data_IF_687294021079
#
_entry.id   IF_687294021079
#
_cell.length_a   1.000
_cell.length_b   1.000
_cell.length_c   1.000
_cell.angle_alpha   90.00
_cell.angle_beta   90.00
_cell.angle_gamma   90.00
#
_symmetry.space_group_name_H-M   'P 1'
#
loop_
_entity.id
_entity.type
_entity.pdbx_description
1 polymer ?
#
# COMPACT_ATOMS: atom_id res chain seq x y z
N UNK A 1 4.38 -26.06 -11.40
CA UNK A 1 4.39 -25.94 -9.59
C UNK A 1 3.50 -24.62 -10.20
N UNK A 2 2.74 -23.96 -9.43
CA UNK A 2 1.70 -22.72 -9.54
C UNK A 2 3.33 -21.74 -8.90
N UNK A 3 3.60 -20.51 -9.40
CA UNK A 3 4.04 -19.79 -8.90
C UNK A 3 2.95 -18.85 -8.43
N UNK A 4 3.31 -17.60 -7.15
CA UNK A 4 2.46 -16.71 -6.88
C UNK A 4 1.63 -17.22 -5.53
N UNK A 5 1.99 -18.66 -5.32
CA UNK A 5 1.11 -18.91 -3.49
C UNK A 5 1.69 -18.45 -2.57
N UNK A 6 0.95 -18.37 -1.64
CA UNK A 6 1.13 -17.65 -0.38
C UNK A 6 2.30 -18.72 0.41
N UNK A 7 2.73 -19.49 0.08
CA UNK A 7 3.72 -21.00 0.19
C UNK A 7 5.09 -19.88 -0.27
N UNK A 8 5.35 -19.73 -1.58
CA UNK A 8 6.31 -19.68 -2.33
C UNK A 8 6.41 -17.87 -1.98
N UNK A 9 5.36 -17.37 -1.21
CA UNK A 9 5.68 -16.11 -1.10
C UNK A 9 6.66 -16.06 0.47
N UNK A 10 6.16 -16.85 1.36
CA UNK A 10 6.49 -16.99 2.84
C UNK A 10 8.31 -17.32 2.24
N UNK A 11 8.58 -18.54 1.72
CA UNK A 11 9.69 -18.97 1.13
C UNK A 11 10.48 -17.66 0.56
N UNK A 12 10.26 -16.69 -0.26
CA UNK A 12 11.07 -16.08 -0.70
C UNK A 12 11.55 -15.02 0.33
N UNK A 13 10.58 -14.57 1.55
CA UNK A 13 10.64 -13.71 2.34
C UNK A 13 11.96 -14.21 3.01
N UNK A 14 11.59 -15.77 3.84
CA UNK A 14 12.23 -16.33 4.95
C UNK A 14 14.00 -16.19 3.72
N UNK A 15 14.30 -16.40 2.60
CA UNK A 15 15.23 -16.87 1.92
C UNK A 15 16.59 -15.35 1.52
N UNK A 16 15.46 -13.89 1.58
CA UNK A 16 16.26 -12.77 1.83
C UNK A 16 16.40 -12.33 2.93
N UNK A 17 15.33 -12.88 4.22
CA UNK A 17 15.97 -12.56 5.78
C UNK A 17 17.37 -13.76 6.07
N UNK A 18 17.27 -14.93 5.44
CA UNK A 18 18.38 -15.49 5.36
C UNK A 18 20.04 -14.81 4.76
N UNK A 19 19.63 -14.19 3.66
CA UNK A 19 20.59 -13.14 2.59
C UNK A 19 21.01 -12.51 3.82
N UNK A 20 20.54 -12.13 4.82
CA UNK A 20 20.57 -10.59 5.66
C UNK A 20 19.88 -9.23 5.24
N UNK A 21 18.78 -9.55 4.40
CA UNK A 21 18.17 -8.72 4.31
C UNK A 21 17.03 -8.16 5.29
N UNK A 22 17.37 -6.56 5.83
CA UNK A 22 15.85 -6.30 6.96
C UNK A 22 14.58 -6.42 5.68
N UNK A 23 13.56 -6.57 5.68
CA UNK A 23 12.13 -6.36 5.42
C UNK A 23 11.23 -5.20 6.05
N UNK A 24 11.41 -4.27 5.01
CA UNK A 24 10.52 -2.77 5.72
C UNK A 24 9.76 -1.94 4.88
N UNK A 25 8.94 -1.51 5.51
CA UNK A 25 7.62 -0.69 4.81
C UNK A 25 8.53 0.80 4.02
N UNK A 26 7.78 1.42 3.54
CA UNK A 26 8.32 2.25 3.00
C UNK A 26 8.51 4.03 3.57
N UNK A 27 7.12 3.48 4.56
CA UNK A 27 7.26 4.59 6.16
C UNK A 27 8.26 4.59 6.47
N UNK A 28 8.79 3.49 6.79
CA UNK A 28 10.23 3.07 8.02
C UNK A 28 11.45 3.89 6.96
N UNK A 29 11.86 3.29 5.86
CA UNK A 29 12.60 4.21 5.18
C UNK A 29 12.57 5.70 4.68
N UNK A 30 11.59 6.24 5.00
CA UNK A 30 11.31 7.70 4.57
C UNK A 30 11.73 8.30 6.12
N UNK A 31 11.13 7.93 7.01
CA UNK A 31 11.76 8.09 8.06
C UNK A 31 12.95 7.88 8.55
N UNK A 32 13.97 7.37 7.80
CA UNK A 32 15.33 7.31 7.78
C UNK A 32 15.70 6.11 8.21
N UNK A 33 14.79 4.71 8.34
CA UNK A 33 15.25 3.71 8.90
C UNK A 33 16.09 2.99 7.93
N UNK A 34 17.40 3.00 7.75
CA UNK A 34 17.96 2.80 6.75
C UNK A 34 19.25 1.70 6.63
N UNK A 35 18.87 0.37 7.35
CA UNK A 35 19.79 -1.00 7.24
C UNK A 35 20.92 -0.97 6.51
N UNK A 36 21.78 -1.97 6.77
CA UNK A 36 22.77 -2.41 5.62
C UNK A 36 22.45 -2.91 4.41
N UNK A 37 21.48 -4.25 4.62
CA UNK A 37 20.47 -4.75 3.52
C UNK A 37 19.48 -4.53 3.97
N UNK A 38 18.71 -4.11 2.75
CA UNK A 38 16.84 -4.13 3.28
C UNK A 38 16.27 -4.61 2.04
N UNK A 39 14.99 -4.79 1.84
CA UNK A 39 13.62 -4.95 0.77
C UNK A 39 12.80 -3.85 1.61
N UNK A 40 12.41 -3.29 0.80
CA UNK A 40 10.86 -2.32 0.67
C UNK A 40 9.81 -3.04 0.39
N UNK A 41 9.14 -4.02 0.70
CA UNK A 41 7.71 -4.88 0.90
C UNK A 41 6.84 -3.40 0.31
N UNK A 42 6.00 -3.65 -0.90
CA UNK A 42 5.03 -2.77 -0.48
C UNK A 42 4.02 -3.59 -1.54
N UNK A 43 2.26 -3.45 -0.90
CA UNK A 43 1.49 -3.99 -1.83
C UNK A 43 0.57 -2.77 -2.17
N UNK A 44 0.18 -3.01 -3.65
CA UNK A 44 -1.05 -2.15 -3.78
C UNK A 44 -2.35 -3.07 -4.24
N UNK A 45 -3.20 -2.41 -3.34
CA UNK A 45 -4.71 -3.56 -3.08
C UNK A 45 -5.67 -2.80 -4.16
N UNK A 46 -5.72 -3.45 -5.28
CA UNK A 46 -6.64 -2.92 -6.05
C UNK A 46 -7.81 -3.68 -5.95
N UNK A 47 -8.00 -5.28 -5.70
CA UNK A 47 -9.18 -5.93 -5.36
C UNK A 47 -8.90 -6.98 -4.21
N UNK A 48 -9.77 -7.48 -3.82
CA UNK A 48 -9.69 -8.64 -3.03
C UNK A 48 -8.58 -8.35 -1.62
N UNK A 49 -9.03 -7.21 -0.59
CA UNK A 49 -8.59 -6.75 0.56
C UNK A 49 -8.24 -8.01 1.65
N UNK A 50 -9.08 -9.12 0.93
CA UNK A 50 -9.21 -10.53 2.23
C UNK A 50 -7.33 -11.05 2.09
N UNK A 51 -7.32 -11.05 0.53
CA UNK A 51 -6.05 -11.84 -0.15
C UNK A 51 -4.53 -10.68 0.94
N UNK A 52 -4.84 -9.95 0.54
CA UNK A 52 -3.56 -8.55 1.36
C UNK A 52 -3.51 -8.92 3.03
N UNK A 53 -4.62 -9.27 3.53
CA UNK A 53 -4.78 -9.56 4.83
C UNK A 53 -4.20 -11.04 5.27
N UNK A 54 -3.61 -12.15 4.44
CA UNK A 54 -3.42 -13.10 4.34
C UNK A 54 -1.63 -12.97 3.92
N UNK A 55 -1.45 -11.95 3.14
CA UNK A 55 -0.33 -11.38 3.04
C UNK A 55 0.42 -11.01 4.02
N UNK A 56 -0.38 -10.18 4.74
CA UNK A 56 -0.16 -9.26 6.27
C UNK A 56 0.09 -10.15 7.48
N UNK A 57 -0.05 -10.88 7.42
CA UNK A 57 -0.51 -12.13 8.37
C UNK A 57 0.96 -13.16 8.18
N UNK A 58 1.48 -13.42 6.83
CA UNK A 58 2.49 -14.12 6.76
C UNK A 58 3.58 -13.28 6.85
N UNK A 59 3.59 -11.47 6.33
CA UNK A 59 4.92 -10.52 6.89
C UNK A 59 4.87 -10.43 8.57
N UNK A 60 3.97 -10.18 9.21
CA UNK A 60 4.03 -10.16 10.40
C UNK A 60 4.88 -11.68 11.52
N UNK A 61 3.90 -12.63 10.83
CA UNK A 61 4.93 -14.01 11.53
C UNK A 61 5.86 -14.14 11.75
N UNK A 62 6.61 -13.68 10.41
CA UNK A 62 8.39 -13.34 10.28
C UNK A 62 9.23 -11.84 10.68
N UNK A 63 8.31 -11.31 11.34
CA UNK A 63 8.99 -10.54 11.73
C UNK A 63 9.13 -8.52 10.45
N UNK A 64 8.18 -9.00 9.50
CA UNK A 64 8.31 -8.05 8.39
C UNK A 64 7.13 -6.99 8.61
N UNK A 65 8.15 -5.87 8.10
CA UNK A 65 7.15 -4.55 7.95
C UNK A 65 6.85 -4.65 6.86
N UNK A 66 5.61 -4.57 6.18
CA UNK A 66 5.09 -3.79 4.85
C UNK A 66 4.32 -2.46 4.50
N UNK A 67 4.21 -1.84 3.41
CA UNK A 67 3.33 -0.86 2.91
C UNK A 67 1.99 -1.84 2.48
N UNK A 68 0.69 -1.05 2.64
CA UNK A 68 -0.36 -1.48 1.75
C UNK A 68 -1.07 -0.23 1.68
N UNK A 69 -1.24 0.36 0.13
CA UNK A 69 -1.98 1.32 -0.19
C UNK A 69 -3.08 0.84 -0.44
N UNK A 70 -4.27 1.35 -0.53
CA UNK A 70 -5.62 0.58 -0.45
C UNK A 70 -6.43 2.11 -1.35
N UNK A 71 -6.74 1.71 -2.70
CA UNK A 71 -7.82 2.43 -3.22
C UNK A 71 -9.33 2.74 -2.47
N UNK A 72 -10.05 3.74 -3.17
CA UNK A 72 -10.66 4.60 -2.35
C UNK A 72 -12.47 3.54 -2.75
N UNK A 73 -12.47 2.48 -3.45
CA UNK A 73 -13.55 1.96 -4.52
C UNK A 73 -13.30 0.77 -3.84
N UNK A 74 -15.27 0.46 -3.59
CA UNK A 74 -15.48 -0.69 -2.39
C UNK A 74 -14.75 -2.21 -2.67
N UNK A 75 -14.05 -2.22 -3.83
CA UNK A 75 -13.26 -3.35 -4.36
C UNK A 75 -11.97 -3.19 -3.13
N UNK A 76 -10.96 -2.60 -2.68
CA UNK A 76 -10.33 -2.57 -1.91
C UNK A 76 -10.83 -1.56 -0.61
N UNK A 77 -11.22 -0.72 -0.74
CA UNK A 77 -11.39 -0.14 0.81
C UNK A 77 -12.64 -1.01 1.68
N UNK A 78 -11.80 -1.79 2.59
CA UNK A 78 -12.87 -2.24 3.51
C UNK A 78 -12.20 -1.87 4.83
N UNK A 79 -12.64 -1.41 5.45
CA UNK A 79 -12.28 -0.71 7.01
C UNK A 79 -11.59 -1.98 7.85
N UNK A 80 -12.67 -2.66 8.09
CA UNK A 80 -11.94 -4.24 8.91
C UNK A 80 -10.95 -4.79 8.74
N UNK A 81 -10.32 -4.71 7.53
CA UNK A 81 -9.44 -5.32 6.64
C UNK A 81 -8.47 -4.78 7.05
N UNK A 82 -8.37 -3.16 6.59
CA UNK A 82 -7.55 -1.82 6.89
C UNK A 82 -6.86 -2.19 7.96
N UNK A 83 -7.72 -1.92 8.83
CA UNK A 83 -7.37 -2.05 10.63
C UNK A 83 -6.97 -3.21 11.19
N UNK A 84 -7.20 -4.74 10.80
CA UNK A 84 -6.95 -5.43 10.46
C UNK A 84 -4.93 -5.64 10.11
N UNK A 85 -4.76 -5.24 8.94
CA UNK A 85 -3.45 -4.96 8.90
C UNK A 85 -2.51 -3.82 9.44
N UNK A 86 -3.33 -3.03 9.79
CA UNK A 86 -2.79 -1.91 10.68
C UNK A 86 -1.98 -2.48 12.02
N UNK A 87 -3.31 -2.98 12.56
CA UNK A 87 -2.80 -3.91 13.57
C UNK A 87 -2.01 -4.90 14.21
N UNK A 88 -1.50 -5.41 12.93
CA UNK A 88 0.14 -6.05 12.51
C UNK A 88 1.01 -5.43 12.69
N UNK A 89 1.15 -4.24 12.38
CA UNK A 89 2.04 -3.08 12.25
C UNK A 89 2.59 -2.93 11.16
N UNK A 90 1.71 -3.02 10.08
CA UNK A 90 2.04 -2.50 8.66
C UNK A 90 1.44 -1.38 8.30
N UNK A 91 2.31 -0.56 7.61
CA UNK A 91 2.01 0.55 7.29
C UNK A 91 0.78 0.78 6.24
N UNK A 92 -0.32 1.80 6.49
CA UNK A 92 -1.31 1.75 5.60
C UNK A 92 -1.43 3.25 4.71
N UNK A 93 -1.38 2.93 3.42
CA UNK A 93 -1.34 4.78 2.37
C UNK A 93 -2.62 4.59 1.50
N UNK A 94 -2.54 5.70 1.23
CA UNK A 94 -3.59 5.77 -0.24
C UNK A 94 -3.23 5.51 -1.53
N UNK A 95 -3.43 4.79 -1.96
CA UNK A 95 -3.33 4.05 -3.33
C UNK A 95 -4.01 5.62 -4.51
N UNK A 96 -3.98 6.57 -4.65
CA UNK A 96 -4.91 7.68 -5.07
C UNK A 96 -4.99 7.51 -6.74
N UNK A 97 -6.40 7.84 -7.16
CA UNK A 97 -6.72 7.71 -8.57
C UNK A 97 -7.31 8.73 -8.90
N UNK A 98 -7.36 9.99 -7.86
CA UNK A 98 -8.68 11.11 -8.15
C UNK A 98 -8.63 12.12 -9.16
N UNK A 99 -7.37 11.68 -10.64
CA UNK A 99 -7.31 12.48 -11.42
C UNK A 99 -8.56 11.88 -13.06
N UNK A 100 -8.32 10.50 -12.28
CA UNK A 100 -9.21 9.24 -13.20
C UNK A 100 -10.83 9.70 -12.60
N UNK A 101 -11.18 9.75 -11.60
CA UNK A 101 -12.08 10.14 -10.62
C UNK A 101 -12.81 11.46 -10.92
N UNK A 102 -12.13 12.32 -11.42
CA UNK A 102 -12.81 13.66 -11.13
C UNK A 102 -12.37 13.98 -13.04
N UNK A 103 -12.58 12.62 -14.04
CA UNK A 103 -12.77 13.29 -14.98
C UNK A 103 -11.76 13.98 -15.82
N UNK A 104 -10.26 14.26 -15.28
CA UNK A 104 -8.86 15.08 -15.15
C UNK A 104 -9.19 16.75 -14.90
N UNK A 105 -10.48 17.06 -13.89
CA UNK A 105 -10.71 18.37 -13.47
C UNK A 105 -9.76 18.14 -11.70
N UNK A 106 -8.82 18.58 -11.98
CA UNK A 106 -7.41 18.94 -10.86
C UNK A 106 -8.00 19.68 -9.68
N UNK A 107 -8.90 20.67 -9.83
CA UNK A 107 -9.58 21.27 -8.55
C UNK A 107 -10.14 20.37 -8.16
N UNK A 108 -11.09 19.45 -8.44
CA UNK A 108 -12.02 18.30 -8.39
C UNK A 108 -11.14 17.21 -7.36
N UNK A 109 -10.10 16.33 -8.64
CA UNK A 109 -9.26 15.66 -8.14
C UNK A 109 -8.22 15.86 -6.86
N UNK A 110 -8.13 17.01 -6.53
CA UNK A 110 -7.53 17.64 -5.32
C UNK A 110 -8.75 17.55 -4.34
N UNK A 111 -9.92 18.08 -4.22
CA UNK A 111 -10.77 18.36 -2.55
C UNK A 111 -11.45 16.51 -2.61
N UNK A 112 -11.07 15.61 -3.65
CA UNK A 112 -11.22 14.12 -3.56
C UNK A 112 -10.10 13.60 -2.72
N UNK A 113 -9.06 13.88 -3.39
CA UNK A 113 -7.75 13.46 -2.16
C UNK A 113 -6.96 13.76 -0.96
N UNK A 114 -8.55 15.00 -0.31
CA UNK A 114 -8.09 15.43 0.99
C UNK A 114 -8.67 14.90 1.31
N UNK A 115 -10.23 14.68 1.33
CA UNK A 115 -11.11 13.84 1.55
C UNK A 115 -10.99 12.51 1.64
N UNK A 116 -10.30 11.78 0.72
CA UNK A 116 -10.13 10.48 1.11
C UNK A 116 -8.87 9.96 1.79
N UNK A 117 -8.02 11.05 2.27
CA UNK A 117 -6.94 11.28 3.12
C UNK A 117 -7.13 11.27 4.09
N UNK A 118 -7.78 11.90 4.49
CA UNK A 118 -8.61 12.15 5.92
C UNK A 118 -9.77 10.91 6.45
N UNK A 119 -9.95 10.17 5.36
CA UNK A 119 -10.94 8.82 5.79
C UNK A 119 -10.38 7.71 6.04
N UNK A 120 -8.86 7.48 5.19
CA UNK A 120 -7.75 6.65 5.64
C UNK A 120 -7.39 6.64 6.80
N UNK A 121 -6.75 8.07 7.52
CA UNK A 121 -6.03 8.42 8.63
C UNK A 121 -7.39 8.32 9.77
N UNK A 122 -8.56 8.06 9.45
CA UNK A 122 -9.26 7.47 10.87
C UNK A 122 -9.01 5.42 10.84
N UNK A 123 -8.18 5.39 10.25
CA UNK A 123 -7.13 3.72 10.37
C UNK A 123 -5.87 3.69 10.81
N UNK A 124 -5.03 4.50 10.38
CA UNK A 124 -4.00 4.75 10.27
C UNK A 124 -3.45 6.22 10.27
N UNK A 125 -2.04 6.61 10.76
CA UNK A 125 -1.72 7.71 10.38
C UNK A 125 -0.85 7.48 8.91
N UNK A 126 -1.92 8.32 8.14
CA UNK A 126 -1.10 7.72 6.95
C UNK A 126 -0.21 9.07 6.28
N UNK A 127 1.38 8.20 6.07
CA UNK A 127 2.57 9.70 5.43
C UNK A 127 2.97 9.38 4.31
N UNK A 128 2.23 8.28 3.90
CA UNK A 128 3.31 7.86 2.73
C UNK A 128 1.53 7.71 1.83
N UNK A 129 1.79 7.99 0.28
CA UNK A 129 0.87 7.86 -0.78
C UNK A 129 1.47 7.10 -2.17
N UNK A 130 0.51 6.42 -2.44
CA UNK A 130 1.07 5.97 -4.45
C UNK A 130 0.01 6.42 -5.20
N UNK A 131 0.66 6.62 -5.88
CA UNK A 131 -0.39 7.13 -7.49
C UNK A 131 -0.98 5.19 -8.35
N UNK A 132 -2.13 5.33 -8.31
CA UNK A 132 -2.73 4.24 -9.14
C UNK A 132 -2.24 4.15 -10.44
N UNK A 133 -1.57 3.50 -11.26
CA UNK A 133 -1.14 3.14 -12.26
C UNK A 133 -2.35 2.50 -12.97
N UNK A 134 -2.74 3.74 -14.08
CA UNK A 134 -4.17 2.78 -15.21
C UNK A 134 -3.96 3.31 -16.15
N UNK A 135 -3.46 1.87 -16.83
CA UNK A 135 -2.30 2.42 -18.30
C UNK A 135 -3.36 2.28 -19.46
N UNK A 136 -4.75 2.30 -19.27
CA UNK A 136 -5.89 2.65 -19.59
C UNK A 136 -6.59 3.78 -19.33
N UNK A 137 -6.15 4.46 -18.72
CA UNK A 137 -6.68 6.24 -18.18
C UNK A 137 -6.11 6.79 -19.35
N UNK A 138 -6.63 7.79 -19.46
CA UNK A 138 -6.42 8.78 -20.48
C UNK A 138 -6.01 10.29 -19.36
N UNK A 139 -6.31 10.61 -18.21
CA UNK A 139 -5.28 11.17 -17.16
C UNK A 139 -4.15 10.71 -16.47
N UNK A 140 -3.52 11.50 -16.30
CA UNK A 140 -1.97 11.17 -15.82
C UNK A 140 -2.29 11.64 -14.05
N UNK A 141 -2.32 10.93 -13.07
CA UNK A 141 -2.35 10.92 -11.98
C UNK A 141 -1.74 12.35 -11.04
N UNK A 142 -0.61 12.42 -12.11
CA UNK A 142 0.52 13.15 -11.70
C UNK A 142 -0.02 14.75 -11.84
N UNK A 143 -0.84 15.15 -12.73
CA UNK A 143 -1.18 16.28 -12.81
C UNK A 143 -2.30 17.13 -11.67
N UNK A 144 -2.92 16.17 -10.28
CA UNK A 144 -2.99 16.27 -9.40
C UNK A 144 -2.29 17.31 -8.38
N UNK A 145 -0.64 17.53 -8.87
CA UNK A 145 -0.04 18.10 -8.22
C UNK A 145 0.31 19.71 -8.42
N UNK A 146 -0.53 20.11 -9.80
CA UNK A 146 -0.55 21.40 -10.33
C UNK A 146 -1.36 22.32 -10.23
N UNK A 147 -2.23 21.52 -9.03
CA UNK A 147 -3.42 22.25 -8.27
C UNK A 147 -2.76 23.76 -7.22
#
# INVERSE_FOLDING_TARGET
MRDFTLDTYRLLLERLQEKGYELISYQQYCNGYRPERFVILRHDVDKKPANSLQTAQIEHSIGANASYYFRVGKESNNPAIIRSIASLGHEIGYHYEDMALANGNIKQAYAHFVVWLEDFRQYYAVETICMHGAPTNQFDGKELWKH
#
